data_IF_362047676236
#
_entry.id   IF_362047676236
#
_cell.length_a   1.000
_cell.length_b   1.000
_cell.length_c   1.000
_cell.angle_alpha   90.00
_cell.angle_beta   90.00
_cell.angle_gamma   90.00
#
_symmetry.space_group_name_H-M   'P 1'
#
loop_
_entity.id
_entity.type
_entity.pdbx_description
1 polymer ?
#
# COMPACT_ATOMS: atom_id res chain seq x y z
N UNK A 1 -14.68 -11.63 -6.17
CA UNK A 1 -15.20 -10.31 -7.19
C UNK A 1 -13.70 -9.47 -7.51
N UNK A 2 -13.14 -8.56 -8.13
CA UNK A 2 -11.98 -8.07 -8.26
C UNK A 2 -12.06 -6.54 -7.88
N UNK A 3 -11.20 -5.85 -6.69
CA UNK A 3 -11.32 -4.56 -6.51
C UNK A 3 -10.50 -3.78 -7.26
N UNK A 4 -9.56 -5.00 -8.24
CA UNK A 4 -8.13 -4.03 -9.12
C UNK A 4 -7.93 -5.14 -9.75
N UNK A 5 -8.33 -4.63 -11.56
CA UNK A 5 -7.88 -5.53 -12.86
C UNK A 5 -6.74 -3.90 -13.32
N UNK A 6 -6.09 -4.13 -13.67
CA UNK A 6 -4.86 -4.16 -14.40
C UNK A 6 -4.04 -4.73 -15.50
N UNK A 7 -4.60 -4.00 -17.29
CA UNK A 7 -4.44 -4.85 -18.40
C UNK A 7 -3.03 -4.36 -18.87
N UNK A 8 -1.93 -5.00 -19.40
CA UNK A 8 -0.65 -4.11 -20.68
C UNK A 8 -0.25 -2.82 -19.83
N UNK A 9 -0.82 -2.76 -18.48
CA UNK A 9 -0.23 -1.36 -17.48
C UNK A 9 1.18 -0.93 -17.96
N UNK A 10 1.16 0.39 -18.47
CA UNK A 10 2.82 0.59 -18.70
C UNK A 10 3.02 1.99 -18.54
N UNK A 11 4.38 2.33 -17.69
CA UNK A 11 4.46 3.66 -17.84
C UNK A 11 5.53 3.94 -17.67
N UNK A 12 6.23 4.71 -19.18
CA UNK A 12 7.40 5.28 -19.38
C UNK A 12 7.26 6.36 -19.19
N UNK A 13 8.72 6.88 -18.62
CA UNK A 13 9.55 8.48 -18.42
C UNK A 13 10.59 8.51 -19.17
N UNK A 14 10.18 9.73 -20.19
CA UNK A 14 11.38 9.90 -21.42
C UNK A 14 11.70 8.72 -21.68
N UNK A 15 13.13 7.85 -21.45
CA UNK A 15 14.08 7.17 -21.66
C UNK A 15 13.68 5.83 -20.89
N UNK A 16 13.26 6.07 -19.78
CA UNK A 16 13.06 4.87 -18.74
C UNK A 16 11.35 4.21 -19.05
N UNK A 17 11.55 2.61 -19.03
CA UNK A 17 10.49 2.04 -19.07
C UNK A 17 10.60 1.76 -17.13
N UNK A 18 9.22 2.90 -16.22
CA UNK A 18 9.15 2.07 -15.30
C UNK A 18 8.84 1.09 -14.93
N UNK A 19 7.49 0.71 -15.76
CA UNK A 19 6.73 -0.42 -15.43
C UNK A 19 6.23 -1.12 -17.17
N UNK A 20 6.02 -2.04 -17.38
CA UNK A 20 6.64 -2.60 -18.55
C UNK A 20 5.65 -3.91 -18.83
N UNK A 21 4.45 -2.94 -19.27
CA UNK A 21 3.03 -4.32 -19.82
C UNK A 21 2.38 -5.26 -18.68
N UNK A 22 2.52 -4.59 -17.59
CA UNK A 22 1.91 -5.98 -16.25
C UNK A 22 0.65 -6.09 -16.11
N UNK A 23 -0.04 -7.29 -16.20
CA UNK A 23 -1.27 -7.86 -15.79
C UNK A 23 -1.64 -8.04 -14.45
N UNK A 24 -2.26 -7.25 -13.70
CA UNK A 24 -2.80 -7.53 -12.06
C UNK A 24 -4.14 -7.59 -12.13
N UNK A 25 -4.57 -8.99 -11.19
CA UNK A 25 -5.72 -8.98 -10.30
C UNK A 25 -5.77 -9.13 -9.40
N UNK A 26 -6.28 -8.00 -8.36
CA UNK A 26 -6.35 -7.95 -6.72
C UNK A 26 -7.96 -8.54 -6.90
N UNK A 27 -8.68 -8.92 -5.63
CA UNK A 27 -9.37 -9.74 -5.26
C UNK A 27 -10.06 -8.71 -4.06
N UNK A 28 -11.11 -8.24 -3.76
CA UNK A 28 -11.81 -7.48 -2.88
C UNK A 28 -11.47 -8.15 -1.25
N UNK A 29 -11.39 -7.19 -0.37
CA UNK A 29 -10.42 -7.95 0.86
C UNK A 29 -9.24 -8.60 0.98
N UNK A 30 -8.41 -8.65 -0.02
CA UNK A 30 -7.26 -9.17 -0.30
C UNK A 30 -6.60 -7.96 0.13
N UNK A 31 -5.21 -8.53 0.99
CA UNK A 31 -3.92 -8.51 1.27
C UNK A 31 -3.23 -8.49 0.43
N UNK A 32 -2.75 -7.96 -0.56
CA UNK A 32 -1.87 -7.99 -1.71
C UNK A 32 -0.34 -7.26 -1.51
N UNK A 33 0.69 -7.80 -1.72
CA UNK A 33 2.16 -7.37 -1.54
C UNK A 33 2.94 -7.27 -2.79
N UNK A 34 3.33 -5.75 -3.50
CA UNK A 34 3.93 -6.15 -4.52
C UNK A 34 5.33 -5.77 -3.63
N UNK A 35 6.27 -6.94 -3.76
CA UNK A 35 7.66 -7.40 -3.86
C UNK A 35 8.25 -6.98 -4.76
N UNK A 36 9.95 -6.07 -4.34
CA UNK A 36 11.06 -6.45 -5.24
C UNK A 36 11.84 -5.33 -4.78
N UNK A 37 12.93 -5.96 -5.35
CA UNK A 37 13.96 -4.49 -5.14
C UNK A 37 13.73 -3.29 -5.44
N UNK A 38 14.84 -2.01 -4.73
CA UNK A 38 14.47 -0.47 -4.99
C UNK A 38 14.64 -0.84 -6.42
N UNK A 39 13.67 0.60 -7.34
CA UNK A 39 13.70 0.73 -8.57
C UNK A 39 13.22 -0.34 -9.10
N UNK A 40 12.41 -1.51 -8.92
CA UNK A 40 11.81 -2.58 -9.53
C UNK A 40 10.00 -1.91 -10.15
N UNK A 41 9.80 -0.88 -9.86
CA UNK A 41 8.73 -0.15 -10.10
C UNK A 41 7.50 -0.08 -9.23
N UNK A 42 7.60 -0.71 -8.09
CA UNK A 42 6.43 -0.79 -7.16
C UNK A 42 5.88 0.55 -7.05
N UNK A 43 6.53 1.38 -6.47
CA UNK A 43 5.86 3.00 -6.18
C UNK A 43 5.36 3.33 -7.57
N UNK A 44 5.87 3.34 -8.57
CA UNK A 44 5.02 3.71 -10.05
C UNK A 44 4.08 2.98 -9.94
N UNK A 45 3.99 1.38 -9.79
CA UNK A 45 3.11 0.76 -9.83
C UNK A 45 1.65 1.46 -8.90
N UNK A 46 1.98 1.44 -7.98
CA UNK A 46 1.37 1.89 -6.88
C UNK A 46 0.11 3.63 -7.76
N UNK A 47 1.20 4.85 -7.62
CA UNK A 47 0.71 5.59 -8.15
C UNK A 47 -0.39 5.98 -8.99
N UNK A 48 -0.05 5.15 -10.43
CA UNK A 48 -0.93 4.19 -11.50
C UNK A 48 -2.39 4.40 -10.85
N UNK A 49 -2.58 2.91 -9.91
CA UNK A 49 -3.53 2.36 -9.60
C UNK A 49 -4.33 3.45 -8.43
N UNK A 50 -3.83 3.98 -8.18
CA UNK A 50 -4.37 5.54 -6.81
C UNK A 50 -4.82 6.82 -7.52
N UNK A 51 -4.75 6.29 -9.15
CA UNK A 51 -4.77 7.57 -9.78
C UNK A 51 -4.09 9.12 -9.70
N UNK A 52 -2.44 8.57 -9.32
CA UNK A 52 -1.60 10.56 -8.85
C UNK A 52 -1.22 10.06 -9.72
N UNK A 53 -0.42 9.28 -11.29
CA UNK A 53 -0.22 9.56 -11.97
C UNK A 53 -1.08 8.49 -13.53
N UNK A 54 -0.99 9.59 -14.52
CA UNK A 54 -1.38 8.26 -15.50
C UNK A 54 -0.39 7.30 -16.61
N UNK A 55 -1.30 6.56 -16.45
CA UNK A 55 -0.56 5.22 -17.55
C UNK A 55 0.12 6.00 -18.72
N UNK A 56 1.20 5.41 -19.54
CA UNK A 56 0.96 5.52 -20.40
C UNK A 56 0.51 4.69 -22.04
N UNK A 57 0.26 3.80 -21.21
CA UNK A 57 -0.98 2.80 -22.27
C UNK A 57 -1.27 1.53 -20.66
N UNK A 58 -2.09 0.76 -21.68
CA UNK A 58 -2.86 0.11 -20.77
C UNK A 58 -3.94 0.48 -20.49
N UNK A 59 -5.23 -0.54 -19.68
CA UNK A 59 -6.42 -0.13 -19.04
C UNK A 59 -6.19 -1.00 -17.60
N UNK A 60 -7.08 0.17 -16.50
CA UNK A 60 -7.14 0.05 -15.36
C UNK A 60 -8.33 -0.06 -14.62
N UNK A 61 -9.24 -1.26 -14.36
CA UNK A 61 -10.82 -0.61 -13.32
C UNK A 61 -10.54 -0.47 -12.20
N UNK A 62 -11.07 0.06 -11.25
CA UNK A 62 -10.93 0.17 -9.64
C UNK A 62 -12.57 -0.26 -9.67
N UNK A 63 -12.93 -1.01 -8.79
CA UNK A 63 -14.54 -1.36 -8.49
C UNK A 63 -14.97 -1.30 -9.39
N UNK A 64 -14.63 -1.77 -10.96
CA UNK A 64 -15.13 -1.63 -12.00
C UNK A 64 -15.31 -0.47 -13.14
N UNK A 65 -15.14 0.45 -12.16
CA UNK A 65 -14.41 1.86 -12.86
C UNK A 65 -13.03 2.15 -13.51
N UNK A 66 -14.02 2.54 -14.41
CA UNK A 66 -12.44 2.91 -15.32
C UNK A 66 -11.86 4.02 -14.73
N UNK A 67 -10.24 3.80 -14.55
CA UNK A 67 -9.51 4.98 -13.96
C UNK A 67 -9.62 6.32 -14.54
N UNK A 68 -9.73 6.37 -16.04
CA UNK A 68 -10.10 7.75 -16.61
C UNK A 68 -11.31 8.54 -16.45
N UNK A 69 -11.85 7.86 -17.24
CA UNK A 69 -13.49 7.77 -17.07
C UNK A 69 -14.61 8.31 -15.86
N UNK A 70 -14.08 7.30 -14.46
CA UNK A 70 -14.90 7.66 -13.63
C UNK A 70 -13.88 7.98 -12.23
N UNK A 71 -12.52 8.21 -12.61
CA UNK A 71 -11.66 9.22 -11.83
C UNK A 71 -11.91 9.75 -10.36
N UNK A 72 -12.86 10.83 -10.06
CA UNK A 72 -13.68 11.34 -9.37
C UNK A 72 -14.23 10.37 -8.18
N UNK A 73 -14.76 9.54 -8.50
CA UNK A 73 -15.68 8.24 -8.23
C UNK A 73 -14.74 7.54 -7.34
N UNK A 74 -13.55 6.75 -8.48
CA UNK A 74 -12.44 5.97 -7.74
C UNK A 74 -11.77 6.87 -6.40
N UNK A 75 -11.53 8.15 -6.19
CA UNK A 75 -10.64 9.22 -5.27
C UNK A 75 -11.71 8.86 -3.92
N UNK A 76 -12.94 8.43 -4.32
CA UNK A 76 -13.99 8.71 -2.96
C UNK A 76 -13.36 7.05 -2.34
N UNK A 77 -13.65 6.40 -2.73
CA UNK A 77 -13.01 5.12 -2.47
C UNK A 77 -11.68 4.50 -2.00
N UNK A 78 -10.90 5.30 -2.79
CA UNK A 78 -9.43 5.25 -2.26
C UNK A 78 -9.00 5.72 -1.57
N UNK A 79 -7.99 5.36 -0.57
CA UNK A 79 -6.73 6.46 0.02
C UNK A 79 -5.18 5.77 -0.04
N UNK A 80 -4.41 6.50 0.02
CA UNK A 80 -3.16 6.34 -0.06
C UNK A 80 -1.85 6.66 1.34
N UNK A 81 -1.39 6.03 1.66
CA UNK A 81 -0.22 6.44 2.73
C UNK A 81 1.01 5.97 1.81
N UNK A 82 1.71 7.14 1.42
CA UNK A 82 2.81 7.39 0.36
C UNK A 82 4.02 7.06 2.06
N UNK A 83 5.41 6.56 1.36
CA UNK A 83 6.43 6.43 1.63
C UNK A 83 7.06 7.81 2.58
N UNK A 84 6.74 8.54 2.13
CA UNK A 84 6.75 9.89 3.09
C UNK A 84 5.75 10.31 3.59
N UNK A 85 5.92 10.83 4.58
CA UNK A 85 4.66 10.85 5.33
C UNK A 85 3.61 12.27 5.46
N UNK A 86 2.78 11.75 4.96
CA UNK A 86 1.81 13.11 4.82
C UNK A 86 0.92 13.15 5.62
N UNK A 87 1.53 13.88 6.47
CA UNK A 87 1.33 14.87 7.84
C UNK A 87 1.29 16.31 8.12
N UNK A 88 0.63 17.32 8.52
CA UNK A 88 1.08 19.00 8.73
C UNK A 88 2.33 18.69 9.94
N UNK A 89 3.05 18.58 9.71
CA UNK A 89 4.81 18.75 10.93
C UNK A 89 4.13 19.63 11.58
N UNK A 90 3.23 21.00 11.81
CA UNK A 90 3.04 22.00 12.39
C UNK A 90 1.56 21.80 13.07
N UNK A 91 0.65 20.87 12.99
CA UNK A 91 -0.35 20.41 14.10
C UNK A 91 0.27 19.82 14.80
N UNK A 92 -1.06 18.79 15.99
CA UNK A 92 -0.91 18.02 16.49
C UNK A 92 -1.28 16.93 15.79
N UNK A 93 -1.11 15.75 16.38
CA UNK A 93 -2.05 14.18 15.67
C UNK A 93 -3.69 14.61 15.94
N UNK A 94 -4.64 15.24 16.74
CA UNK A 94 -5.61 15.44 17.02
C UNK A 94 -5.93 16.32 15.90
N UNK A 95 -5.37 17.75 15.58
CA UNK A 95 -5.71 18.70 14.11
C UNK A 95 -5.18 18.04 12.80
N UNK A 96 -4.48 17.46 13.05
CA UNK A 96 -3.97 16.35 11.67
C UNK A 96 -5.73 15.12 11.33
N UNK A 97 -5.94 14.56 12.14
CA UNK A 97 -6.79 13.95 12.00
C UNK A 97 -8.09 15.21 11.67
N UNK A 98 -8.27 15.74 12.51
CA UNK A 98 -9.71 16.77 12.41
C UNK A 98 -9.93 17.64 11.32
N UNK A 99 -8.37 17.88 10.73
CA UNK A 99 -8.20 18.65 9.91
C UNK A 99 -8.59 17.19 7.99
N UNK A 100 -8.61 16.29 8.18
CA UNK A 100 -8.39 15.57 7.13
C UNK A 100 -10.36 14.96 7.09
N UNK A 101 -10.48 14.77 8.20
CA UNK A 101 -11.99 14.38 8.60
C UNK A 101 -13.06 15.79 7.75
N UNK A 102 -12.32 16.83 8.13
CA UNK A 102 -13.14 18.12 7.45
C UNK A 102 -12.81 17.82 5.74
N UNK A 103 -11.91 17.78 5.20
CA UNK A 103 -11.03 17.50 4.10
C UNK A 103 -12.89 16.51 3.46
N UNK A 104 -12.74 15.13 3.72
CA UNK A 104 -13.68 14.73 3.28
C UNK A 104 -15.14 14.48 3.69
N UNK A 105 -15.39 15.94 4.61
CA UNK A 105 -16.74 16.62 5.20
C UNK A 105 -17.46 15.06 5.97
N UNK A 106 -16.36 14.51 7.00
CA UNK A 106 -16.75 13.11 7.43
C UNK A 106 -17.73 14.11 8.59
N UNK A 107 -19.27 13.76 8.39
CA UNK A 107 -20.09 14.12 9.26
C UNK A 107 -20.12 13.51 10.87
N UNK A 108 -19.54 11.89 11.28
CA UNK A 108 -19.47 11.64 12.73
C UNK A 108 -17.94 11.80 12.66
N UNK A 109 -17.23 12.87 13.08
CA UNK A 109 -16.00 13.04 12.88
C UNK A 109 -15.64 13.01 13.96
N UNK A 110 -15.65 12.85 15.26
CA UNK A 110 -15.18 12.80 16.67
C UNK A 110 -15.33 10.96 17.26
N UNK A 111 -16.71 10.51 16.42
CA UNK A 111 -16.11 9.01 16.61
C UNK A 111 -15.34 8.67 15.53
N UNK A 112 -15.43 9.04 14.56
CA UNK A 112 -14.09 8.36 13.58
C UNK A 112 -12.71 8.55 14.29
N UNK A 113 -12.78 9.56 14.71
CA UNK A 113 -11.31 10.42 15.16
C UNK A 113 -10.85 9.05 16.43
N UNK A 114 -11.93 8.58 17.57
CA UNK A 114 -11.99 8.32 18.61
C UNK A 114 -11.54 6.49 18.04
N UNK A 115 -12.09 6.33 16.96
CA UNK A 115 -12.30 4.84 16.44
C UNK A 115 -10.21 4.80 16.19
N UNK A 116 -9.70 5.35 15.36
CA UNK A 116 -8.50 5.35 15.07
C UNK A 116 -7.73 5.80 15.75
N UNK A 117 -7.99 6.39 16.87
CA UNK A 117 -6.96 6.77 17.70
C UNK A 117 -6.55 5.67 18.73
N UNK A 118 -8.15 4.78 19.49
CA UNK A 118 -8.01 3.69 19.52
C UNK A 118 -7.32 2.43 19.04
N UNK A 119 -7.55 2.64 17.56
CA UNK A 119 -6.93 1.42 16.42
C UNK A 119 -5.30 1.52 16.60
N UNK A 120 -4.86 2.61 16.42
CA UNK A 120 -3.12 2.70 16.50
C UNK A 120 -2.68 3.50 17.49
N UNK A 121 -2.96 3.35 18.81
CA UNK A 121 -3.18 3.89 20.36
C UNK A 121 -2.70 5.19 20.22
N UNK A 122 -2.72 5.70 20.00
CA UNK A 122 -2.28 7.19 19.31
C UNK A 122 -2.51 8.03 20.56
N UNK A 123 -3.50 7.79 21.64
CA UNK A 123 -4.05 8.41 22.69
C UNK A 123 -2.84 9.19 23.98
N UNK A 124 -1.81 8.65 23.84
CA UNK A 124 -0.38 9.02 24.61
C UNK A 124 0.16 10.65 23.43
N UNK A 125 -0.01 10.35 22.39
CA UNK A 125 0.67 11.27 21.70
C UNK A 125 -0.39 12.41 20.92
N UNK A 126 -1.59 12.55 21.03
CA UNK A 126 -2.72 12.87 20.63
C UNK A 126 -2.85 14.20 20.41
N UNK A 127 -2.08 14.92 21.61
CA UNK A 127 -1.58 16.77 21.79
C UNK A 127 -0.44 17.06 21.55
N UNK A 128 0.25 15.88 20.91
CA UNK A 128 1.51 16.26 20.54
C UNK A 128 2.09 16.75 19.05
N UNK A 129 2.72 17.72 18.61
CA UNK A 129 3.09 18.02 17.36
C UNK A 129 3.78 17.66 16.36
N UNK A 130 3.24 16.98 15.06
CA UNK A 130 3.49 15.86 14.23
C UNK A 130 5.39 15.90 13.89
N UNK A 131 5.65 16.94 14.06
CA UNK A 131 7.25 17.06 13.73
C UNK A 131 7.79 16.79 14.87
N UNK A 132 7.22 16.32 16.45
CA UNK A 132 8.10 15.94 17.73
C UNK A 132 8.01 14.74 17.57
N UNK A 133 7.19 13.84 16.66
CA UNK A 133 7.39 12.43 17.26
C UNK A 133 8.03 11.62 16.23
N UNK A 134 8.35 10.55 16.92
CA UNK A 134 9.24 9.17 16.54
C UNK A 134 8.88 8.87 14.83
N UNK A 135 9.49 8.40 14.27
CA UNK A 135 9.45 8.16 12.67
C UNK A 135 8.36 6.95 12.43
N UNK A 136 7.77 5.87 13.67
CA UNK A 136 6.87 5.00 13.89
C UNK A 136 5.61 5.78 14.44
N UNK A 137 5.58 7.18 15.36
CA UNK A 137 4.20 7.45 15.66
C UNK A 137 3.81 8.03 14.32
N UNK A 138 4.93 8.96 13.60
CA UNK A 138 4.70 9.74 12.24
C UNK A 138 4.00 8.59 11.46
N UNK A 139 4.34 7.32 11.23
CA UNK A 139 3.80 6.59 10.48
C UNK A 139 2.38 5.97 10.50
N UNK A 140 2.47 5.71 11.52
CA UNK A 140 0.91 5.59 12.63
C UNK A 140 0.06 6.42 12.22
N UNK A 141 0.35 7.60 12.43
CA UNK A 141 -0.59 8.51 12.14
C UNK A 141 -1.36 8.96 10.74
N UNK A 142 -0.07 9.11 9.57
CA UNK A 142 0.08 8.51 8.19
C UNK A 142 -1.23 7.56 8.21
N UNK A 143 -1.08 6.57 8.39
CA UNK A 143 -2.18 5.44 7.64
C UNK A 143 -3.36 5.74 8.63
N UNK A 144 -3.71 6.08 10.06
CA UNK A 144 -4.85 6.27 10.59
C UNK A 144 -5.65 7.24 9.58
N UNK A 145 -4.54 8.42 9.28
CA UNK A 145 -5.00 9.78 8.26
C UNK A 145 -5.54 9.20 7.01
N UNK A 146 -5.09 7.86 6.42
CA UNK A 146 -5.16 7.53 5.25
C UNK A 146 -6.63 6.40 5.21
N UNK A 147 -6.92 6.57 6.64
CA UNK A 147 -8.42 5.85 6.92
C UNK A 147 -9.23 6.31 7.03
N UNK A 148 -9.47 7.79 7.17
CA UNK A 148 -10.50 8.49 8.04
C UNK A 148 -11.90 8.47 6.89
N UNK A 149 -11.27 8.42 5.42
CA UNK A 149 -12.59 8.76 4.57
C UNK A 149 -13.34 6.68 4.67
N UNK A 150 -13.38 5.78 5.63
CA UNK A 150 -13.87 4.85 4.91
C UNK A 150 -13.13 4.12 3.84
N UNK A 151 -11.57 3.85 3.24
CA UNK A 151 -11.57 3.68 2.19
C UNK A 151 -12.06 2.39 1.61
N UNK A 152 -12.79 1.55 0.52
CA UNK A 152 -12.52 0.17 0.08
C UNK A 152 -11.27 -0.31 -0.22
N UNK A 153 -10.93 0.48 -1.00
CA UNK A 153 -9.13 0.08 -1.42
C UNK A 153 -8.04 1.25 -0.39
N UNK A 154 -7.14 0.65 -0.08
CA UNK A 154 -5.70 1.10 1.09
C UNK A 154 -4.47 0.49 0.29
N UNK A 155 -3.78 2.08 -0.11
CA UNK A 155 -2.59 1.57 -0.75
C UNK A 155 -1.49 2.14 0.30
N UNK A 156 -0.54 1.21 0.84
CA UNK A 156 0.45 1.75 1.59
C UNK A 156 1.81 1.02 0.86
N UNK A 157 2.42 2.49 0.82
CA UNK A 157 3.79 2.60 0.05
C UNK A 157 5.06 2.15 0.94
N UNK A 158 5.73 1.43 1.33
CA UNK A 158 6.88 0.98 2.06
C UNK A 158 6.53 1.25 3.73
N UNK A 159 5.05 0.48 4.07
CA UNK A 159 4.83 1.19 5.32
C UNK A 159 5.49 0.70 6.61
N UNK A 160 6.53 0.18 6.70
CA UNK A 160 7.39 -0.36 7.70
C UNK A 160 8.90 0.09 7.68
N UNK A 161 9.51 0.94 6.26
CA UNK A 161 10.29 1.53 5.93
C UNK A 161 11.16 1.87 7.26
N UNK A 162 12.06 2.35 7.19
CA UNK A 162 12.88 2.48 9.07
C UNK A 162 11.78 2.51 9.94
N UNK A 163 11.58 1.95 10.48
CA UNK A 163 10.65 1.34 11.72
C UNK A 163 11.54 0.51 12.38
N UNK A 164 11.83 0.85 13.75
CA UNK A 164 12.12 -0.98 14.36
C UNK A 164 11.14 -1.72 14.95
N UNK A 165 12.02 -2.95 14.93
CA UNK A 165 11.18 -4.07 15.71
C UNK A 165 10.01 -4.54 15.87
N UNK A 166 9.83 -3.68 17.01
CA UNK A 166 8.54 -3.27 17.88
C UNK A 166 7.79 -2.70 16.85
N UNK A 167 7.91 -1.42 16.59
CA UNK A 167 6.87 -0.29 16.02
C UNK A 167 6.90 -1.07 14.36
N UNK A 168 7.03 -1.85 14.08
CA UNK A 168 7.13 -2.92 12.95
C UNK A 168 6.02 -3.90 12.97
N UNK A 169 6.46 -4.65 13.82
CA UNK A 169 4.90 -5.47 14.27
C UNK A 169 3.91 -4.66 14.85
N UNK A 170 4.06 -3.87 15.92
CA UNK A 170 2.39 -2.77 15.89
C UNK A 170 1.70 -2.46 15.15
N UNK A 171 2.67 -1.90 13.94
CA UNK A 171 1.93 -1.72 12.55
C UNK A 171 1.46 -2.86 11.79
N UNK A 172 2.13 -3.86 11.82
CA UNK A 172 1.93 -5.29 11.29
C UNK A 172 0.31 -5.99 11.87
N UNK A 173 -0.13 -5.31 13.68
CA UNK A 173 -0.93 -6.06 13.67
C UNK A 173 -2.10 -5.49 13.43
N UNK A 174 -2.31 -3.95 12.68
CA UNK A 174 -2.82 -3.06 12.60
C UNK A 174 -3.50 -3.33 11.33
N UNK A 175 -2.83 -3.44 9.96
CA UNK A 175 -3.03 -4.00 8.65
C UNK A 175 -3.97 -5.03 9.13
N UNK A 176 -3.23 -6.42 9.41
CA UNK A 176 -4.10 -7.56 9.65
C UNK A 176 -5.06 -7.43 10.19
N UNK A 177 -5.26 -6.54 11.40
CA UNK A 177 -7.31 -6.05 11.62
C UNK A 177 -8.24 -5.74 10.27
N UNK A 178 -7.14 -4.78 9.29
CA UNK A 178 -7.80 -4.50 8.23
C UNK A 178 -8.26 -5.62 7.31
N UNK A 179 -7.42 -6.58 7.34
CA UNK A 179 -7.86 -7.67 6.05
C UNK A 179 -8.86 -7.83 6.40
N UNK A 180 -9.42 -8.66 5.04
CA UNK A 180 -10.61 -9.17 4.86
C UNK A 180 -11.83 -7.86 5.23
N UNK A 181 -11.87 -6.93 5.90
CA UNK A 181 -12.97 -5.46 5.63
C UNK A 181 -12.62 -4.66 4.31
N UNK A 182 -11.50 -4.45 4.08
CA UNK A 182 -10.94 -3.32 2.80
C UNK A 182 -10.09 -3.88 2.10
N UNK A 183 -9.57 -3.72 0.80
CA UNK A 183 -8.43 -4.48 -0.12
C UNK A 183 -7.04 -3.67 -0.04
N UNK A 184 -6.13 -3.62 0.62
CA UNK A 184 -4.76 -3.58 0.62
C UNK A 184 -3.50 -3.64 -0.16
N UNK A 185 -3.13 -2.97 -0.74
CA UNK A 185 -1.78 -2.75 -1.47
C UNK A 185 -0.88 -2.36 -0.70
N UNK A 186 -0.13 -3.02 -0.70
CA UNK A 186 1.53 -2.86 0.25
C UNK A 186 2.81 -3.52 -1.21
N UNK A 187 2.89 -1.88 -0.87
CA UNK A 187 4.60 -2.26 -1.51
C UNK A 187 5.72 -2.36 0.07
N UNK A 188 6.70 -3.29 -0.64
CA UNK A 188 7.39 -3.47 0.02
C UNK A 188 9.19 -3.98 -0.15
N UNK A 189 10.12 -3.92 0.25
CA UNK A 189 11.25 -5.08 -0.14
C UNK A 189 11.92 -5.82 0.81
N UNK A 190 11.39 -5.73 1.90
CA UNK A 190 11.59 -6.99 3.52
C UNK A 190 10.33 -7.92 2.80
N UNK A 191 11.22 -9.09 2.59
CA UNK A 191 10.44 -10.14 2.55
C UNK A 191 9.68 -11.08 3.70
N UNK A 192 9.94 -10.71 4.45
CA UNK A 192 9.28 -11.07 6.15
C UNK A 192 7.89 -10.27 5.93
N UNK A 193 8.07 -9.30 5.86
CA UNK A 193 6.64 -8.66 5.28
C UNK A 193 5.76 -9.10 4.85
N UNK A 194 5.74 -9.24 3.30
CA UNK A 194 5.40 -9.63 2.30
C UNK A 194 4.91 -11.13 2.81
N UNK A 195 5.91 -11.81 3.03
CA UNK A 195 5.66 -13.14 3.43
C UNK A 195 3.93 -13.53 4.73
N UNK A 196 4.42 -12.40 5.91
CA UNK A 196 3.70 -12.50 6.89
C UNK A 196 2.18 -12.11 6.94
N UNK A 197 1.99 -10.83 6.17
CA UNK A 197 0.53 -10.27 6.21
C UNK A 197 -0.07 -10.83 5.07
N UNK A 198 0.73 -10.84 3.78
CA UNK A 198 -0.15 -10.86 2.36
C UNK A 198 -0.77 -12.40 2.39
N UNK A 199 -2.47 -12.21 1.58
CA UNK A 199 -2.83 -13.12 0.77
C UNK A 199 -1.96 -13.30 0.16
N UNK A 200 -1.56 -12.88 -1.39
CA UNK A 200 -1.02 -12.98 -2.23
C UNK A 200 0.67 -12.19 -2.68
N UNK A 201 1.15 -12.40 -3.35
CA UNK A 201 2.44 -11.53 -3.42
C UNK A 201 3.26 -11.48 -4.66
N UNK A 202 2.77 -10.62 -5.44
CA UNK A 202 3.40 -9.91 -6.73
C UNK A 202 4.83 -9.72 -7.05
N UNK A 203 5.80 -10.42 -7.10
CA UNK A 203 6.74 -10.37 -7.30
C UNK A 203 7.68 -9.49 -8.90
N UNK A 204 8.07 -8.27 -8.47
CA UNK A 204 8.53 -7.38 -9.24
C UNK A 204 9.72 -7.29 -9.39
N UNK A 205 10.35 -7.46 -10.79
CA UNK A 205 11.87 -6.89 -11.27
C UNK A 205 11.98 -6.18 -12.68
N UNK A 206 13.04 -5.42 -12.35
CA UNK A 206 12.96 -4.19 -13.52
C UNK A 206 12.32 -3.45 -14.12
N UNK A 207 10.98 -3.71 -13.41
CA UNK A 207 9.75 -3.04 -14.14
C UNK A 207 8.56 -3.81 -14.75
N UNK A 208 8.97 -4.94 -14.58
CA UNK A 208 7.96 -6.75 -14.98
C UNK A 208 6.96 -6.98 -13.20
N UNK A 209 5.99 -7.31 -13.70
CA UNK A 209 5.73 -8.53 -12.63
C UNK A 209 5.96 -9.58 -13.22
N UNK A 210 6.87 -10.45 -12.20
CA UNK A 210 7.45 -11.87 -12.79
C UNK A 210 6.52 -12.62 -12.40
N UNK A 211 6.33 -13.06 -11.11
CA UNK A 211 5.34 -14.07 -10.73
C UNK A 211 4.01 -13.14 -9.55
N UNK A 212 2.95 -14.05 -9.38
CA UNK A 212 2.35 -13.81 -8.57
C UNK A 212 1.43 -15.21 -8.03
N UNK A 213 1.65 -15.06 -6.71
CA UNK A 213 1.05 -16.51 -6.08
C UNK A 213 1.27 -16.19 -4.32
N UNK A 214 0.81 -17.15 -3.85
CA UNK A 214 0.70 -16.90 -2.50
C UNK A 214 2.37 -17.46 -1.99
N UNK A 215 2.98 -17.24 -0.90
CA UNK A 215 4.41 -17.38 -0.58
C UNK A 215 4.86 -19.43 -0.81
N UNK A 216 4.13 -20.00 -0.14
CA UNK A 216 3.70 -21.22 -0.83
C UNK A 216 4.07 -21.88 -2.21
N UNK A 217 2.76 -21.16 -3.06
CA UNK A 217 2.83 -21.42 -4.44
C UNK A 217 4.35 -20.92 -5.22
N UNK A 218 4.51 -19.55 -4.46
CA UNK A 218 6.03 -19.38 -5.50
C UNK A 218 7.11 -19.80 -4.82
N UNK A 219 7.32 -20.59 -3.83
CA UNK A 219 8.19 -21.61 -3.30
C UNK A 219 8.38 -23.19 -3.82
N UNK A 220 7.05 -23.24 -4.28
CA UNK A 220 6.93 -24.86 -4.96
C UNK A 220 7.21 -24.22 -6.68
N UNK A 221 7.02 -23.42 -7.55
CA UNK A 221 7.31 -22.95 -8.31
C UNK A 221 8.53 -23.03 -8.63
N UNK A 222 8.94 -22.21 -7.98
CA UNK A 222 10.77 -22.06 -7.85
C UNK A 222 11.66 -23.14 -7.12
N UNK A 223 11.19 -24.30 -7.23
CA UNK A 223 12.04 -25.20 -6.46
C UNK A 223 12.66 -25.05 -5.56
N UNK A 224 12.21 -23.76 -4.43
CA UNK A 224 13.24 -23.15 -3.28
C UNK A 224 13.00 -23.86 -2.08
N UNK A 225 14.06 -23.72 -1.17
CA UNK A 225 13.33 -24.53 0.45
C UNK A 225 12.81 -23.64 1.02
N UNK A 226 12.72 -21.75 1.15
CA UNK A 226 12.34 -21.35 1.58
C UNK A 226 12.00 -20.03 0.49
N UNK A 227 11.09 -18.90 1.22
CA UNK A 227 10.36 -17.79 0.60
C UNK A 227 11.56 -16.95 0.06
N UNK A 228 12.44 -16.64 0.79
CA UNK A 228 13.76 -15.87 0.52
C UNK A 228 14.44 -16.20 -0.79
N UNK A 229 14.70 -17.59 -0.30
CA UNK A 229 15.63 -18.28 -2.13
C UNK A 229 14.79 -18.53 -3.60
N UNK A 230 13.02 -18.42 -2.80
CA UNK A 230 11.99 -18.55 -3.76
C UNK A 230 12.25 -16.75 -4.63
N UNK A 231 12.20 -15.72 -3.71
CA UNK A 231 12.64 -14.52 -4.41
C UNK A 231 13.46 -14.15 -4.72
N UNK A 232 14.88 -14.70 -4.43
CA UNK A 232 15.63 -14.51 -5.47
C UNK A 232 15.59 -15.17 -6.85
N UNK A 233 15.59 -16.45 -6.80
CA UNK A 233 15.72 -16.97 -7.86
C UNK A 233 14.33 -16.47 -9.11
N UNK A 234 13.33 -16.17 -8.84
CA UNK A 234 12.32 -15.74 -9.27
C UNK A 234 12.95 -14.34 -9.92
N UNK A 235 13.60 -13.03 -9.05
CA UNK A 235 13.47 -11.98 -9.62
C UNK A 235 14.75 -12.05 -10.38
N UNK A 236 15.46 -12.79 -10.17
CA UNK A 236 17.19 -12.89 -11.23
C UNK A 236 16.80 -14.03 -12.26
N UNK A 237 15.33 -14.35 -12.47
CA UNK A 237 15.32 -15.58 -13.61
C UNK A 237 16.24 -16.99 -13.03
N UNK A 238 16.83 -17.14 -12.24
CA UNK A 238 17.46 -18.23 -12.01
C UNK A 238 19.36 -18.11 -12.05
N UNK A 239 19.66 -16.64 -12.23
CA UNK A 239 21.17 -16.61 -12.63
C UNK A 239 21.54 -16.00 -11.06
N UNK A 240 21.40 -17.35 -10.18
CA UNK A 240 22.46 -17.38 -9.04
C UNK A 240 23.06 -18.49 -8.77
#
# INVERSE_FOLDING_TARGET
MLAIEANNLTKKFKNKTAVNSINLKINKGELFALLGTNGAGKTTTIKMLSTLILQTSGDIKIEGLDIIKDRQKIKEILNVSPQETAIAPNLTVKENLEFMAGVYQIKNKEEKINELVKMFKLEEVLKQKAKTLSGGWQRKVSIAISLINEPKILFLDEPTLGLDVIARKELWNVIEKLKGKITIILTTHYMEEAESLSDRIGIMAKGNLIDVGTSEELINKSGAKNFEDAFIKIATGGEV
#
